data_IF_412716665364
#
_entry.id   IF_412716665364
#
_cell.length_a   1.000
_cell.length_b   1.000
_cell.length_c   1.000
_cell.angle_alpha   90.00
_cell.angle_beta   90.00
_cell.angle_gamma   90.00
#
_symmetry.space_group_name_H-M   'P 1'
#
loop_
_entity.id
_entity.type
_entity.pdbx_description
1 polymer ?
#
# COMPACT_ATOMS: atom_id res chain seq x y z
N UNK A 1 -19.97 31.57 70.92
CA UNK A 1 -19.91 31.21 69.49
C UNK A 1 -18.45 31.39 68.75
N UNK A 2 -17.65 31.26 68.29
CA UNK A 2 -16.85 31.07 67.20
C UNK A 2 -15.62 30.24 67.09
N UNK A 3 -15.51 29.09 66.46
CA UNK A 3 -14.52 27.72 66.24
C UNK A 3 -14.51 28.04 64.48
N UNK A 4 -13.05 28.62 65.07
CA UNK A 4 -11.55 29.01 63.50
C UNK A 4 -11.94 27.73 62.98
N UNK A 5 -12.31 26.63 61.97
CA UNK A 5 -12.03 25.78 61.38
C UNK A 5 -10.81 26.24 59.93
N UNK A 6 -9.84 25.83 60.50
CA UNK A 6 -8.59 25.75 59.58
C UNK A 6 -8.85 24.64 58.42
N UNK A 7 -9.38 25.08 56.73
CA UNK A 7 -9.42 24.55 56.20
C UNK A 7 -8.13 24.56 55.24
N UNK A 8 -7.32 23.47 55.11
CA UNK A 8 -6.10 23.48 54.39
C UNK A 8 -6.86 23.13 52.95
N UNK A 9 -6.11 23.85 51.55
CA UNK A 9 -6.09 24.00 50.38
C UNK A 9 -5.61 21.97 49.91
N UNK A 10 -6.58 21.38 49.39
CA UNK A 10 -5.38 20.55 49.11
C UNK A 10 -5.34 20.87 47.29
N UNK A 11 -4.01 20.74 47.09
CA UNK A 11 -3.21 21.04 45.59
C UNK A 11 -3.81 19.66 45.34
N UNK A 12 -4.63 19.33 44.45
CA UNK A 12 -4.62 18.64 43.43
C UNK A 12 -3.84 18.86 42.06
N UNK A 13 -2.99 18.30 42.17
CA UNK A 13 -1.64 18.76 41.08
C UNK A 13 -2.58 17.72 39.85
N UNK A 14 -3.24 18.55 39.06
CA UNK A 14 -3.75 17.47 37.48
C UNK A 14 -2.08 17.66 36.69
N UNK A 15 -1.67 16.33 36.90
CA UNK A 15 -0.14 15.94 35.84
C UNK A 15 -1.27 15.79 34.89
N UNK A 16 -1.29 16.25 33.68
CA UNK A 16 -1.65 16.22 32.43
C UNK A 16 0.16 15.78 31.98
N UNK A 17 -0.07 14.73 32.31
CA UNK A 17 0.90 13.48 30.90
C UNK A 17 0.73 13.74 29.85
N UNK A 18 1.27 14.52 28.95
CA UNK A 18 1.12 14.33 27.50
C UNK A 18 1.78 13.39 27.43
N UNK A 19 1.44 12.72 27.54
CA UNK A 19 2.40 10.92 27.22
C UNK A 19 3.02 10.85 25.19
N UNK A 20 3.96 11.69 25.33
CA UNK A 20 4.76 11.07 24.48
C UNK A 20 4.53 9.12 24.05
N UNK A 21 3.86 8.61 23.12
CA UNK A 21 3.94 7.24 22.82
C UNK A 21 5.30 6.93 23.15
N UNK A 22 5.74 6.46 24.22
CA UNK A 22 7.23 5.67 24.13
C UNK A 22 7.02 5.10 23.26
N UNK A 23 8.22 4.96 21.87
CA UNK A 23 8.25 3.73 21.07
C UNK A 23 8.82 2.49 22.11
N UNK A 24 7.66 1.95 21.47
CA UNK A 24 7.48 0.14 22.31
C UNK A 24 8.15 -0.47 21.59
N UNK A 25 9.86 -1.10 22.00
CA UNK A 25 10.68 -1.53 21.37
C UNK A 25 10.23 -2.82 20.99
N UNK A 26 8.99 -3.74 21.19
CA UNK A 26 8.50 -4.80 20.54
C UNK A 26 7.26 -4.58 19.77
N UNK A 27 7.07 -3.32 19.07
CA UNK A 27 6.45 -3.19 18.11
C UNK A 27 6.91 -3.24 16.75
N UNK A 28 6.67 -4.03 16.02
CA UNK A 28 7.35 -3.62 14.02
C UNK A 28 6.34 -2.59 13.78
N UNK A 29 6.54 -2.05 12.91
CA UNK A 29 5.50 -1.56 11.62
C UNK A 29 5.84 -2.05 10.64
N UNK A 30 4.52 -2.94 9.75
CA UNK A 30 4.89 -3.62 8.53
C UNK A 30 3.66 -2.90 7.27
N UNK A 31 4.17 -2.37 6.59
CA UNK A 31 3.51 -1.41 5.51
C UNK A 31 2.93 -2.22 4.14
N UNK A 32 1.66 -2.78 4.18
CA UNK A 32 1.05 -3.59 3.20
C UNK A 32 0.91 -2.55 2.45
N UNK A 33 1.13 -2.84 0.64
CA UNK A 33 0.46 -1.78 -0.31
C UNK A 33 -0.10 -2.87 -1.11
N UNK A 34 -1.09 -2.35 -2.05
CA UNK A 34 -1.79 -3.37 -2.87
C UNK A 34 -2.12 -2.32 -4.36
N UNK A 35 -1.99 -2.67 -5.61
CA UNK A 35 -1.74 -1.92 -6.84
C UNK A 35 -1.94 -2.62 -7.48
N UNK A 36 -3.27 -2.47 -8.86
CA UNK A 36 -3.27 -2.94 -10.02
C UNK A 36 -2.34 -1.75 -10.74
N UNK A 37 -1.55 -3.10 -11.65
CA UNK A 37 -0.32 -2.30 -12.40
C UNK A 37 -0.60 -1.56 -13.91
N UNK A 38 -1.66 -1.63 -14.43
CA UNK A 38 -2.39 -1.44 -15.56
C UNK A 38 -1.06 -1.95 -17.11
N UNK A 39 -2.17 -3.09 -17.36
CA UNK A 39 -1.30 -3.77 -18.44
C UNK A 39 0.31 -4.13 -17.93
N UNK A 40 0.52 -4.48 -16.72
CA UNK A 40 1.82 -4.82 -16.22
C UNK A 40 2.44 -3.42 -15.93
N UNK A 41 2.05 -2.30 -16.12
CA UNK A 41 2.64 -1.38 -16.39
C UNK A 41 3.59 -0.75 -17.53
N UNK A 42 3.10 -2.11 -18.71
CA UNK A 42 3.92 -1.65 -20.21
C UNK A 42 3.32 -0.24 -20.86
N UNK A 43 2.16 0.14 -20.38
CA UNK A 43 1.14 1.73 -21.20
C UNK A 43 1.81 2.84 -20.78
N UNK A 44 2.92 2.44 -19.95
CA UNK A 44 3.34 3.72 -19.44
C UNK A 44 4.56 3.60 -19.68
N UNK A 45 5.46 5.12 -20.40
CA UNK A 45 7.01 4.66 -20.04
C UNK A 45 7.56 4.61 -18.97
N UNK A 46 9.04 3.89 -18.84
CA UNK A 46 9.38 4.02 -17.96
C UNK A 46 8.66 2.77 -16.78
N UNK A 47 7.36 2.66 -17.09
CA UNK A 47 6.40 1.81 -16.09
C UNK A 47 7.23 0.89 -15.06
N UNK A 48 7.60 0.24 -15.15
CA UNK A 48 8.57 -0.65 -14.42
C UNK A 48 9.22 -0.02 -13.39
N UNK A 49 10.14 0.66 -14.09
CA UNK A 49 10.88 1.57 -12.94
C UNK A 49 10.01 2.45 -12.43
N UNK A 50 8.80 3.09 -12.71
CA UNK A 50 7.97 4.11 -12.04
C UNK A 50 7.48 3.16 -10.88
N UNK A 51 7.13 2.11 -11.01
CA UNK A 51 6.40 1.08 -10.19
C UNK A 51 7.03 1.03 -9.41
N UNK A 52 8.47 0.63 -9.46
CA UNK A 52 9.58 0.15 -8.48
C UNK A 52 9.91 1.76 -7.70
N UNK A 53 10.11 2.80 -8.30
CA UNK A 53 10.47 3.80 -7.46
C UNK A 53 9.77 4.18 -6.42
N UNK A 54 7.90 4.11 -6.78
CA UNK A 54 7.17 4.02 -6.01
C UNK A 54 6.69 3.09 -4.91
N UNK A 55 7.16 1.93 -5.06
CA UNK A 55 7.19 0.56 -3.96
C UNK A 55 8.58 0.90 -2.82
N UNK A 56 9.56 1.51 -3.24
CA UNK A 56 10.41 2.03 -2.48
C UNK A 56 10.45 3.04 -1.67
N UNK A 57 9.70 4.43 -2.38
CA UNK A 57 9.56 5.72 -1.78
C UNK A 57 8.52 5.68 -0.50
N UNK A 58 7.26 4.54 -0.68
CA UNK A 58 6.71 4.13 0.47
C UNK A 58 7.05 3.54 1.24
N UNK A 59 8.49 2.82 1.06
CA UNK A 59 8.90 2.11 2.32
C UNK A 59 7.92 0.52 2.86
N UNK A 60 7.22 0.34 1.58
CA UNK A 60 6.55 -1.00 1.93
C UNK A 60 7.51 -2.16 2.00
N UNK A 61 6.58 -3.15 3.01
CA UNK A 61 7.40 -4.52 3.35
C UNK A 61 6.46 -5.69 2.77
N UNK A 62 5.37 -5.13 1.99
CA UNK A 62 4.71 -6.09 1.32
C UNK A 62 3.98 -5.74 0.23
N UNK A 63 4.10 -6.00 -1.29
CA UNK A 63 3.53 -5.65 -2.41
C UNK A 63 2.44 -6.88 -3.07
N UNK A 64 1.35 -6.17 -3.14
CA UNK A 64 0.56 -7.09 -3.74
C UNK A 64 0.27 -6.19 -5.34
N UNK A 65 0.51 -7.04 -6.42
CA UNK A 65 0.22 -6.28 -8.05
C UNK A 65 -0.97 -7.36 -8.35
N UNK A 66 -1.56 -6.69 -9.19
CA UNK A 66 -2.28 -7.73 -10.09
C UNK A 66 -2.14 -6.83 -11.85
N UNK A 67 -2.34 -7.31 -12.66
CA UNK A 67 -2.09 -7.78 -13.83
C UNK A 67 -0.80 -7.61 -14.36
N UNK A 68 -0.30 -8.57 -13.53
CA UNK A 68 1.02 -8.82 -13.80
C UNK A 68 1.69 -10.10 -14.59
N UNK A 69 2.68 -10.30 -15.57
CA UNK A 69 2.58 -11.39 -16.22
C UNK A 69 4.09 -11.68 -15.91
N UNK A 70 4.59 -13.12 -15.62
CA UNK A 70 5.71 -13.39 -16.04
C UNK A 70 7.52 -12.68 -16.15
N UNK A 71 7.08 -12.16 -17.42
CA UNK A 71 8.03 -11.29 -18.17
C UNK A 71 8.08 -9.47 -17.21
N UNK A 72 7.36 -8.96 -17.06
CA UNK A 72 6.83 -8.07 -16.25
C UNK A 72 7.34 -8.22 -14.96
N UNK A 73 6.72 -9.14 -14.31
CA UNK A 73 7.50 -9.55 -12.83
C UNK A 73 8.84 -9.54 -12.87
N UNK A 74 9.74 -10.32 -13.90
CA UNK A 74 11.25 -10.54 -14.00
C UNK A 74 11.94 -8.94 -14.30
N UNK A 75 11.37 -8.39 -15.25
CA UNK A 75 11.80 -6.86 -15.47
C UNK A 75 11.19 -6.18 -13.76
N UNK A 76 10.45 -5.87 -13.25
CA UNK A 76 10.28 -5.28 -12.08
C UNK A 76 11.08 -6.06 -10.82
N UNK A 77 11.26 -7.15 -11.05
CA UNK A 77 12.29 -8.00 -9.57
C UNK A 77 13.40 -7.07 -10.00
N UNK A 78 14.00 -6.88 -10.98
CA UNK A 78 15.55 -6.73 -11.44
C UNK A 78 15.41 -4.82 -11.00
N UNK A 79 14.48 -4.54 -11.23
CA UNK A 79 14.42 -2.58 -10.82
C UNK A 79 14.92 -2.69 -9.31
N UNK A 80 13.61 -3.16 -8.67
CA UNK A 80 13.51 -3.38 -7.45
C UNK A 80 14.90 -3.83 -6.66
N UNK A 81 15.55 -4.76 -7.16
CA UNK A 81 16.96 -5.00 -6.81
C UNK A 81 17.22 -6.46 -5.73
N UNK A 82 18.35 -6.69 -4.91
CA UNK A 82 18.80 -8.12 -4.44
C UNK A 82 17.73 -7.91 -2.81
N UNK A 83 17.36 -6.86 -2.43
CA UNK A 83 17.09 -6.79 -1.13
C UNK A 83 15.07 -7.65 -1.03
N UNK A 84 14.61 -7.50 -2.69
CA UNK A 84 13.35 -7.73 -2.33
C UNK A 84 13.34 -9.38 -3.27
N UNK A 85 12.46 -10.12 -2.59
CA UNK A 85 11.92 -11.57 -2.89
C UNK A 85 10.27 -11.33 -3.53
N UNK A 86 10.12 -11.78 -4.62
CA UNK A 86 8.69 -12.49 -4.90
C UNK A 86 8.63 -13.84 -5.61
N UNK A 87 7.01 -13.84 -5.02
CA UNK A 87 6.45 -14.94 -6.14
C UNK A 87 5.39 -14.34 -7.02
N UNK A 88 5.51 -14.90 -7.83
CA UNK A 88 3.94 -15.02 -9.07
C UNK A 88 3.83 -16.39 -8.95
N UNK A 89 2.10 -16.18 -9.14
CA UNK A 89 1.61 -17.66 -9.73
C UNK A 89 1.18 -17.56 -10.99
N UNK A 90 1.83 -18.89 -11.82
CA UNK A 90 1.84 -18.74 -13.31
C UNK A 90 1.07 -19.71 -13.59
N UNK A 91 -0.15 -19.95 -12.96
CA UNK A 91 -1.12 -21.15 -13.11
C UNK A 91 -2.05 -20.87 -14.45
N UNK A 92 -1.77 -21.48 -15.97
CA UNK A 92 -1.97 -21.46 -16.94
C UNK A 92 -1.37 -19.83 -17.49
N UNK A 93 0.17 -21.08 -18.14
CA UNK A 93 0.79 -20.38 -18.95
C UNK A 93 0.67 -19.76 -20.25
N UNK A 94 -0.55 -19.74 -20.72
CA UNK A 94 -1.06 -18.94 -22.02
C UNK A 94 -2.65 -18.11 -21.39
N UNK A 95 -2.86 -17.81 -20.23
CA UNK A 95 -3.49 -16.76 -19.65
C UNK A 95 -3.56 -16.06 -18.76
N UNK A 96 -3.49 -14.18 -19.54
CA UNK A 96 -3.61 -13.57 -18.54
C UNK A 96 -4.32 -13.22 -17.36
N UNK A 97 -4.98 -13.93 -17.22
CA UNK A 97 -6.46 -14.18 -16.49
C UNK A 97 -6.16 -15.29 -14.91
N UNK A 98 -6.61 -14.66 -13.69
CA UNK A 98 -7.00 -16.04 -13.35
C UNK A 98 -8.18 -16.72 -12.61
N UNK A 99 -9.15 -16.37 -13.99
CA UNK A 99 -10.64 -16.55 -14.15
C UNK A 99 -10.33 -17.88 -14.65
N UNK A 100 -11.20 -18.92 -14.45
CA UNK A 100 -11.58 -20.26 -15.46
C UNK A 100 -12.66 -19.62 -15.55
N UNK A 101 -13.42 -18.98 -15.90
CA UNK A 101 -14.90 -18.72 -16.05
C UNK A 101 -14.84 -17.53 -17.29
N UNK A 102 -13.99 -16.36 -17.28
CA UNK A 102 -14.30 -15.61 -18.43
C UNK A 102 -13.18 -16.03 -19.54
N UNK A 103 -13.18 -15.65 -20.50
CA UNK A 103 -11.90 -15.38 -21.77
C UNK A 103 -11.56 -14.08 -21.65
N UNK A 104 -9.83 -14.41 -22.16
CA UNK A 104 -9.04 -13.11 -21.48
C UNK A 104 -9.53 -11.56 -22.00
N UNK A 105 -10.08 -11.57 -23.23
CA UNK A 105 -11.41 -10.23 -24.29
C UNK A 105 -12.31 -10.00 -22.83
N UNK A 106 -12.81 -10.65 -22.19
CA UNK A 106 -14.09 -10.30 -21.45
C UNK A 106 -13.59 -10.61 -19.83
N UNK A 107 -12.27 -10.63 -19.19
CA UNK A 107 -12.87 -10.43 -17.76
C UNK A 107 -12.92 -9.24 -17.21
N UNK A 108 -13.33 -8.73 -16.20
CA UNK A 108 -13.59 -7.41 -15.92
C UNK A 108 -12.01 -7.32 -14.84
N UNK A 109 -11.55 -6.26 -15.42
CA UNK A 109 -10.33 -6.00 -14.91
C UNK A 109 -10.29 -5.83 -13.21
N UNK A 110 -9.32 -6.67 -12.47
CA UNK A 110 -9.36 -7.02 -10.93
C UNK A 110 -8.83 -5.73 -10.60
N UNK A 111 -9.88 -4.91 -9.85
CA UNK A 111 -9.98 -4.26 -8.78
C UNK A 111 -9.55 -4.66 -7.46
N UNK A 112 -8.43 -4.58 -6.81
CA UNK A 112 -8.54 -4.62 -5.27
C UNK A 112 -8.52 -3.54 -4.44
N UNK A 113 -9.58 -2.64 -3.99
CA UNK A 113 -9.78 -1.61 -3.27
C UNK A 113 -9.69 -2.00 -1.51
N UNK A 114 -9.45 -3.26 -1.33
CA UNK A 114 -9.37 -3.66 -0.27
C UNK A 114 -8.98 -4.76 0.53
N UNK A 115 -8.34 -4.43 1.29
CA UNK A 115 -7.05 -5.11 2.55
C UNK A 115 -8.04 -5.82 3.58
N UNK A 116 -8.21 -7.35 3.49
CA UNK A 116 -8.77 -7.95 4.37
C UNK A 116 -7.35 -8.71 5.29
N UNK A 117 -7.64 -8.67 6.60
CA UNK A 117 -6.90 -9.24 7.57
C UNK A 117 -7.73 -10.16 8.79
N UNK A 118 -7.09 -10.45 9.36
CA UNK A 118 -7.48 -11.68 10.43
C UNK A 118 -6.32 -12.00 11.23
N UNK A 119 -6.22 -10.84 12.49
CA UNK A 119 -5.09 -11.51 13.22
C UNK A 119 -5.39 -10.97 14.95
N UNK A 120 -5.48 -11.46 15.85
CA UNK A 120 -4.77 -10.97 17.28
C UNK A 120 -3.75 -10.04 17.54
N UNK A 121 -2.88 -10.27 16.66
CA UNK A 121 -1.56 -9.55 16.71
C UNK A 121 -1.32 -8.56 15.87
N UNK A 122 -1.57 -8.46 14.68
CA UNK A 122 -1.91 -7.43 13.52
C UNK A 122 -2.66 -5.91 13.78
N UNK A 123 -2.81 -5.20 14.14
CA UNK A 123 -3.62 -4.47 14.18
C UNK A 123 -3.41 -2.86 13.08
N UNK A 124 -4.54 -2.41 12.61
CA UNK A 124 -4.63 -1.66 11.87
C UNK A 124 -3.86 -0.25 12.19
N UNK A 125 -3.17 0.28 11.73
CA UNK A 125 -2.61 1.81 12.48
C UNK A 125 -3.29 3.29 11.47
N UNK A 126 -3.19 2.77 9.99
CA UNK A 126 -3.45 3.78 9.09
C UNK A 126 -3.83 2.97 7.57
N UNK A 127 -4.55 3.57 7.45
CA UNK A 127 -5.02 3.14 5.81
C UNK A 127 -5.05 4.53 5.12
N UNK A 128 -4.64 4.17 3.56
CA UNK A 128 -4.43 5.35 2.81
C UNK A 128 -4.86 5.55 1.16
N UNK A 129 -5.39 5.72 0.06
CA UNK A 129 -4.88 6.04 -1.04
C UNK A 129 -3.74 6.42 -1.52
N UNK A 130 -2.80 6.14 -2.31
CA UNK A 130 -1.63 6.90 -3.07
C UNK A 130 -1.48 6.42 -4.36
N UNK A 131 -1.44 7.98 -5.35
CA UNK A 131 -1.25 7.63 -6.60
C UNK A 131 0.23 8.53 -6.97
N UNK A 132 1.12 8.61 -6.41
CA UNK A 132 2.92 9.30 -6.61
C UNK A 132 2.35 10.47 -5.62
N UNK A 133 2.77 11.06 -6.47
CA UNK A 133 2.93 13.04 -6.60
C UNK A 133 1.79 13.92 -7.13
N UNK A 134 0.82 13.39 -8.02
CA UNK A 134 -0.21 14.11 -8.47
C UNK A 134 -1.39 13.06 -7.98
N UNK A 135 -2.73 13.84 -8.26
CA UNK A 135 -4.10 13.37 -7.98
C UNK A 135 -4.19 12.50 -9.98
N UNK A 136 -4.79 11.48 -9.53
CA UNK A 136 -5.15 10.76 -10.94
C UNK A 136 -6.40 11.99 -12.09
N UNK A 137 -6.00 12.10 -13.12
CA UNK A 137 -6.46 12.91 -13.71
C UNK A 137 -7.42 11.59 -14.96
N UNK A 138 -8.46 12.28 -14.88
CA UNK A 138 -9.33 11.44 -15.68
C UNK A 138 -9.12 11.55 -17.15
N UNK A 139 -8.49 10.47 -17.88
CA UNK A 139 -8.05 10.66 -18.91
C UNK A 139 -9.40 10.80 -20.47
N UNK A 140 -9.16 11.44 -21.19
CA UNK A 140 -9.93 12.03 -22.54
C UNK A 140 -10.39 10.27 -23.12
N UNK A 141 -11.78 9.70 -23.33
CA UNK A 141 -12.23 8.91 -23.90
C UNK A 141 -11.24 8.05 -25.18
N UNK A 142 -10.59 8.85 -26.17
CA UNK A 142 -9.90 8.45 -26.98
C UNK A 142 -8.91 8.36 -26.69
N UNK A 143 -8.44 8.48 -25.33
CA UNK A 143 -7.05 8.39 -24.70
C UNK A 143 -6.22 7.24 -23.95
N UNK A 144 -8.07 6.89 -23.06
CA UNK A 144 -7.54 5.76 -21.99
C UNK A 144 -7.17 4.13 -22.94
N UNK A 145 -7.02 3.80 -24.59
CA UNK A 145 -6.50 3.28 -25.15
C UNK A 145 -5.28 3.15 -25.75
N UNK A 146 -4.36 4.67 -25.46
CA UNK A 146 -3.48 4.91 -26.00
C UNK A 146 -2.21 5.36 -25.53
N UNK A 147 -1.24 5.14 -26.14
CA UNK A 147 0.27 5.14 -25.24
C UNK A 147 0.31 6.76 -25.94
N UNK A 148 0.31 7.60 -25.00
CA UNK A 148 -0.37 9.29 -25.04
C UNK A 148 1.56 9.63 -24.31
N UNK A 149 1.94 10.81 -25.21
CA UNK A 149 2.80 11.89 -24.63
C UNK A 149 2.64 12.16 -23.29
N UNK A 150 0.89 12.51 -22.50
CA UNK A 150 0.47 12.82 -21.72
C UNK A 150 0.77 11.78 -20.28
N UNK A 151 0.63 10.42 -21.30
CA UNK A 151 0.95 9.06 -20.18
C UNK A 151 2.25 8.91 -19.86
N UNK A 152 3.44 9.39 -20.72
CA UNK A 152 4.87 9.36 -20.46
C UNK A 152 5.17 10.15 -19.33
N UNK A 153 4.82 11.63 -19.62
CA UNK A 153 5.09 12.54 -18.22
C UNK A 153 4.69 12.43 -17.05
N UNK A 154 3.71 11.54 -16.83
CA UNK A 154 3.11 10.83 -15.81
C UNK A 154 3.69 9.96 -14.52
N UNK A 155 4.04 10.96 -13.80
CA UNK A 155 4.71 10.54 -12.31
C UNK A 155 4.01 8.86 -11.89
N UNK A 156 2.83 8.68 -11.83
CA UNK A 156 2.12 7.13 -11.60
C UNK A 156 1.89 6.62 -12.48
N UNK A 157 2.21 5.21 -12.44
CA UNK A 157 1.96 3.95 -13.91
C UNK A 157 0.65 3.17 -14.10
N UNK A 158 -0.51 3.70 -13.19
CA UNK A 158 -1.76 2.83 -13.24
C UNK A 158 -2.93 3.85 -13.00
N UNK A 159 -3.91 3.19 -13.73
CA UNK A 159 -5.32 4.05 -13.98
C UNK A 159 -5.82 4.29 -12.68
N UNK A 160 -5.62 3.41 -11.54
CA UNK A 160 -6.04 3.28 -10.56
C UNK A 160 -5.13 3.76 -9.32
N UNK A 161 -5.75 4.57 -8.40
CA UNK A 161 -4.87 4.28 -6.90
C UNK A 161 -4.49 3.04 -6.26
N UNK A 162 -3.53 3.36 -5.89
CA UNK A 162 -2.83 2.07 -4.83
C UNK A 162 -3.71 2.14 -3.58
N UNK A 163 -3.37 1.12 -2.56
CA UNK A 163 -4.04 1.25 -0.89
C UNK A 163 -3.17 0.76 -0.47
N UNK A 164 -2.90 1.41 0.33
CA UNK A 164 -1.69 1.50 1.92
C UNK A 164 -1.95 1.48 3.56
N UNK A 165 -1.91 0.18 3.68
CA UNK A 165 -2.50 0.04 5.22
C UNK A 165 -0.68 0.16 5.78
N UNK A 166 -0.73 0.37 7.08
CA UNK A 166 0.40 0.44 8.25
C UNK A 166 -0.05 -0.78 9.03
N UNK A 167 0.68 -1.47 9.55
CA UNK A 167 -0.06 -2.74 10.62
C UNK A 167 1.49 -2.54 11.52
N UNK A 168 0.50 -2.41 12.79
CA UNK A 168 1.36 -3.01 14.16
C UNK A 168 1.57 -4.45 14.48
N UNK A 169 2.38 -4.89 14.67
CA UNK A 169 2.76 -6.05 15.04
C UNK A 169 3.50 -6.48 16.31
N UNK A 170 2.88 -6.97 17.63
CA UNK A 170 3.31 -7.12 19.03
C UNK A 170 4.53 -8.28 18.52
N UNK A 171 5.84 -8.27 18.63
CA UNK A 171 6.45 -9.16 18.85
C UNK A 171 6.44 -10.30 19.64
N UNK A 172 6.00 -9.98 20.98
CA UNK A 172 6.10 -10.84 22.23
C UNK A 172 5.20 -12.46 22.46
N UNK A 173 4.89 -12.18 21.13
CA UNK A 173 3.90 -13.53 20.89
C UNK A 173 4.62 -14.40 19.83
N UNK A 174 5.74 -14.09 19.74
CA UNK A 174 6.41 -14.72 18.79
C UNK A 174 7.20 -15.63 19.00
N UNK A 175 7.69 -15.65 20.11
CA UNK A 175 8.51 -16.43 21.16
C UNK A 175 7.81 -17.99 21.54
#
# INVERSE_FOLDING_TARGET
>A
MYFIKRILPILISFNIVCGELQPQPNRIIMRILTMNTWQAGQKVENGFSKIAKHIKALHADVVLLQEMNAKAFDELMKKLGNQWSGQIHLDHLERRTWSSVWDEAFEPSDRIDFIFYKSDQLKPVRSFTYSGTEALKKLPEKDRWVDTEELEERDWSSDHYAVVTDFVMDNRKLS
#
